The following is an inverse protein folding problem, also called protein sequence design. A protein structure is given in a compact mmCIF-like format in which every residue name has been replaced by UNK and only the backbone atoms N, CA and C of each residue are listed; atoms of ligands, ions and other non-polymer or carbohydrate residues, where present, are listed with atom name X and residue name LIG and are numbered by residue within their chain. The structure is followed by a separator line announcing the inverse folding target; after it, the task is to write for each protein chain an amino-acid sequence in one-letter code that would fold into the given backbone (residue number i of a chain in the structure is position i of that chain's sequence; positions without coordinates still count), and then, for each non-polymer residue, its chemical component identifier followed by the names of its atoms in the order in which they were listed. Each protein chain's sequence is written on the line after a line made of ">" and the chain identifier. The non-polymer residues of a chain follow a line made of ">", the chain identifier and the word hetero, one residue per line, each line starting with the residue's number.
data_IF_983230950782
#
_entry.id   IF_983230950782
#
_cell.length_a   1.000
_cell.length_b   1.000
_cell.length_c   1.000
_cell.angle_alpha   90.00
_cell.angle_beta   90.00
_cell.angle_gamma   90.00
#
_symmetry.space_group_name_H-M   'P 1'
#
loop_
_entity.id
_entity.type
_entity.pdbx_description
1 polymer ?
#
# COMPACT_ATOMS: atom_id res chain seq x y z
N UNK A 1 -17.75 7.61 3.80
CA UNK A 1 -16.75 8.31 3.90
C UNK A 1 -15.32 7.35 4.03
N UNK A 2 -15.36 6.53 4.83
CA UNK A 2 -13.64 5.57 4.98
C UNK A 2 -13.78 4.83 3.83
N UNK A 3 -14.32 4.12 3.60
CA UNK A 3 -14.31 3.56 2.09
C UNK A 3 -13.70 4.38 0.46
N UNK A 4 -14.22 5.71 0.71
CA UNK A 4 -14.13 6.64 -0.75
C UNK A 4 -12.30 7.08 -0.48
N UNK A 5 -11.92 7.10 0.98
CA UNK A 5 -10.41 7.30 1.32
C UNK A 5 -9.49 6.27 1.37
N UNK A 6 -10.02 4.83 1.36
CA UNK A 6 -9.45 3.66 1.24
C UNK A 6 -9.18 3.43 0.11
N UNK A 7 -9.74 3.78 -0.67
CA UNK A 7 -9.04 3.46 -2.53
C UNK A 7 -8.12 3.74 -2.87
N UNK A 8 -7.70 5.65 -2.81
CA UNK A 8 -6.25 6.17 -2.66
C UNK A 8 -5.12 5.61 -1.89
N UNK A 9 -5.92 5.60 -0.94
CA UNK A 9 -4.62 5.00 0.18
C UNK A 9 -4.21 3.63 -0.48
N UNK A 10 -4.95 2.82 -0.74
CA UNK A 10 -4.52 1.60 -1.23
C UNK A 10 -3.93 1.44 -2.47
N UNK A 11 -4.02 2.31 -3.25
CA UNK A 11 -2.91 3.47 -4.57
C UNK A 11 -1.44 3.84 -3.28
N UNK A 12 -1.86 4.08 -2.88
CA UNK A 12 -0.53 4.86 -2.15
C UNK A 12 0.24 3.85 -1.54
N UNK A 13 -0.20 2.82 -0.85
CA UNK A 13 0.14 1.28 -0.37
C UNK A 13 0.75 0.41 -0.87
N UNK A 14 0.57 0.36 -1.67
CA UNK A 14 0.84 -0.59 -2.89
C UNK A 14 1.43 -0.03 -4.30
N UNK A 15 1.35 1.18 -4.22
CA UNK A 15 2.57 1.86 -5.76
C UNK A 15 3.59 1.81 -5.05
N UNK A 16 3.60 2.35 -3.95
CA UNK A 16 5.05 3.15 -3.55
C UNK A 16 5.71 2.11 -3.55
N UNK A 17 5.63 1.01 -2.30
CA UNK A 17 6.78 -0.27 -2.41
C UNK A 17 6.57 -0.94 -3.56
N UNK A 18 5.88 -0.93 -4.66
CA UNK A 18 6.24 -1.57 -6.08
C UNK A 18 7.19 -0.99 -7.00
N UNK A 19 6.83 0.17 -6.84
CA UNK A 19 7.36 1.73 -7.67
C UNK A 19 8.88 1.35 -7.04
N UNK A 20 9.63 1.52 -5.51
CA UNK A 20 10.46 1.43 -5.28
C UNK A 20 11.19 0.32 -5.52
N UNK A 21 10.57 -1.03 -5.58
CA UNK A 21 11.25 -2.31 -5.88
C UNK A 21 11.28 -2.06 -7.66
N UNK A 22 10.88 -1.43 -8.21
CA UNK A 22 11.14 -1.35 -9.80
C UNK A 22 12.32 -0.71 -10.36
N UNK A 23 12.38 0.55 -8.98
CA UNK A 23 13.89 1.08 -9.74
C UNK A 23 14.80 0.15 -8.42
N UNK A 24 14.68 -0.82 -8.19
CA UNK A 24 15.83 -1.38 -7.31
C UNK A 24 16.02 -1.00 -6.13
N UNK A 25 15.20 0.17 -5.39
CA UNK A 25 15.47 0.55 -3.92
C UNK A 25 15.52 -0.12 -3.49
N UNK A 26 14.26 -1.32 -2.90
CA UNK A 26 14.09 -2.12 -1.68
C UNK A 26 14.30 -3.29 -3.17
N UNK A 27 14.37 -4.37 -2.24
CA UNK A 27 14.54 -5.71 -2.73
C UNK A 27 13.16 -6.96 -3.17
N UNK A 28 11.75 -6.41 -2.11
CA UNK A 28 10.83 -6.56 -2.18
C UNK A 28 9.80 -5.68 -1.65
N UNK A 29 8.75 -5.74 -2.51
CA UNK A 29 7.60 -4.74 -2.57
C UNK A 29 6.52 -4.92 -1.42
N UNK A 30 6.38 -6.70 -0.97
CA UNK A 30 5.93 -7.16 0.23
C UNK A 30 6.36 -7.03 1.57
N UNK A 31 7.47 -6.67 1.66
CA UNK A 31 7.83 -6.86 3.01
C UNK A 31 7.40 -5.83 4.38
N UNK A 32 8.30 -5.44 5.40
CA UNK A 32 8.09 -4.68 5.96
C UNK A 32 7.84 -2.81 5.74
N UNK A 33 8.56 -2.90 4.98
CA UNK A 33 7.63 -1.14 4.35
C UNK A 33 6.31 -1.32 3.97
N UNK A 34 5.90 -2.31 3.44
CA UNK A 34 4.75 -2.34 3.01
C UNK A 34 3.59 -2.48 4.79
N UNK A 35 4.21 -2.62 5.34
CA UNK A 35 3.07 -3.34 6.59
C UNK A 35 2.63 -1.55 7.60
N UNK A 36 4.03 -0.73 7.16
CA UNK A 36 4.47 0.34 7.79
C UNK A 36 3.51 0.98 7.24
N UNK A 37 3.55 1.73 5.95
CA UNK A 37 2.83 1.89 5.54
C UNK A 37 1.48 1.55 5.88
N UNK A 38 0.76 0.61 5.26
CA UNK A 38 -0.44 0.21 5.61
C UNK A 38 -0.47 0.45 7.09
N UNK A 39 -0.06 -0.01 8.20
CA UNK A 39 -0.54 0.38 9.52
C UNK A 39 -0.64 2.19 9.85
N UNK A 40 0.26 3.00 9.30
CA UNK A 40 0.72 4.06 9.38
C UNK A 40 -0.50 4.88 8.93
N UNK A 41 -0.82 4.65 7.68
CA UNK A 41 -1.66 5.16 6.89
C UNK A 41 -2.94 5.20 7.76
N UNK A 42 -3.62 3.33 7.74
CA UNK A 42 -4.61 3.61 8.27
C UNK A 42 -4.65 4.17 9.68
N UNK A 43 -4.04 4.25 10.55
CA UNK A 43 -3.59 5.09 11.63
C UNK A 43 -3.97 6.49 11.77
N UNK A 44 -3.31 6.94 10.78
CA UNK A 44 -3.34 8.60 10.60
C UNK A 44 -5.13 8.71 10.04
N UNK A 45 -5.32 7.67 8.94
CA UNK A 45 -6.80 7.65 8.89
C UNK A 45 -7.86 7.89 9.15
N UNK A 46 -7.78 6.95 10.70
CA UNK A 46 -8.99 6.71 11.93
C UNK A 46 -8.61 8.23 12.22
N UNK A 47 -7.44 8.93 13.43
CA UNK A 47 -7.46 9.65 13.31
C UNK A 47 -7.91 10.65 13.39
N UNK A 48 -7.97 11.17 11.60
CA UNK A 48 -8.46 12.01 10.89
C UNK A 48 -10.16 12.33 10.75
N UNK A 49 -10.31 10.69 10.61
CA UNK A 49 -12.10 10.60 11.04
C UNK A 49 -12.53 10.88 12.26
N UNK A 50 -11.67 10.87 13.19
CA UNK A 50 -11.59 11.13 14.54
C UNK A 50 -11.94 12.17 15.17
N UNK A 51 -11.32 13.25 14.49
CA UNK A 51 -10.96 14.57 14.37
C UNK A 51 -12.34 15.10 13.69
N UNK A 52 -12.72 14.64 12.91
CA UNK A 52 -14.41 15.38 11.80
C UNK A 52 -16.00 14.43 12.85
N UNK A 53 -15.57 13.74 13.79
CA UNK A 53 -16.52 12.79 14.08
C UNK A 53 -16.89 13.81 15.71
N UNK A 54 -18.10 14.61 15.70
CA UNK A 54 -18.23 15.09 16.83
C UNK A 54 -18.68 14.37 17.79
N UNK A 55 -19.39 13.57 18.09
CA UNK A 55 -19.91 12.96 19.02
C UNK A 55 -19.52 11.21 19.46
N UNK A 56 -18.90 10.50 18.85
CA UNK A 56 -17.73 9.30 19.03
C UNK A 56 -16.44 9.85 18.77
N UNK A 57 -15.22 9.23 20.25
CA UNK A 57 -14.38 9.61 20.50
C UNK A 57 -13.86 7.83 20.27
N UNK A 58 -12.87 7.72 18.80
CA UNK A 58 -11.96 6.40 18.63
C UNK A 58 -10.80 6.77 19.62
N UNK A 59 -10.74 5.72 20.70
CA UNK A 59 -9.12 5.93 21.64
C UNK A 59 -7.89 5.98 20.63
N UNK A 60 -6.94 6.05 20.75
CA UNK A 60 -5.82 6.13 19.71
C UNK A 60 -5.32 5.53 20.30
N UNK A 61 -5.62 4.24 21.06
CA UNK A 61 -5.10 2.68 21.47
C UNK A 61 -5.87 1.96 20.56
N UNK A 62 -7.46 2.15 20.32
CA UNK A 62 -8.11 1.32 19.45
C UNK A 62 -7.52 1.69 18.04
N UNK A 63 -7.71 2.74 17.59
CA UNK A 63 -6.71 3.28 16.44
C UNK A 63 -5.67 2.66 16.18
N UNK A 64 -4.91 2.19 16.94
CA UNK A 64 -3.38 1.62 16.53
C UNK A 64 -3.74 0.10 17.04
N UNK A 65 -4.76 -0.66 17.42
CA UNK A 65 -5.12 -2.07 17.61
C UNK A 65 -5.63 -2.12 16.23
N UNK A 66 -6.23 -1.45 15.53
CA UNK A 66 -7.23 -2.00 14.71
C UNK A 66 -5.83 -1.63 13.78
N UNK A 67 -5.10 -0.70 13.64
CA UNK A 67 -4.53 -1.10 12.41
C UNK A 67 -3.66 -1.52 12.31
N UNK A 68 -2.85 -2.01 12.90
CA UNK A 68 -2.10 -3.02 13.60
C UNK A 68 -2.36 -4.12 12.61
N UNK A 69 -3.66 -4.39 13.16
CA UNK A 69 -4.50 -5.61 12.90
C UNK A 69 -4.46 -5.89 10.80
N UNK A 70 -5.18 -4.51 10.91
CA UNK A 70 -5.59 -4.22 9.06
C UNK A 70 -3.94 -4.31 8.60
N UNK A 71 -2.76 -4.04 9.14
CA UNK A 71 -1.42 -3.97 8.26
C UNK A 71 -1.06 -5.23 8.24
N UNK A 72 -1.34 -6.41 9.34
CA UNK A 72 -0.96 -7.76 8.94
C UNK A 72 -1.75 -8.43 8.02
N UNK A 73 -3.44 -8.25 7.66
CA UNK A 73 -4.04 -8.88 7.05
C UNK A 73 -3.21 -8.44 5.53
N UNK A 74 -3.34 -6.76 5.59
CA UNK A 74 -2.80 -6.46 3.71
C UNK A 74 -1.29 -7.00 3.74
N UNK A 75 -0.50 -7.35 4.58
CA UNK A 75 1.14 -8.31 4.39
C UNK A 75 0.38 -9.83 3.88
N UNK A 76 -0.29 -10.46 4.92
CA UNK A 76 -0.70 -11.60 3.96
C UNK A 76 -1.32 -11.73 2.93
N UNK A 77 -2.32 -10.69 2.33
CA UNK A 77 -2.88 -10.46 0.83
C UNK A 77 -1.82 -10.12 -0.17
N UNK A 78 -0.90 -9.19 0.69
CA UNK A 78 0.31 -8.87 -0.37
C UNK A 78 1.09 -10.07 -0.95
N UNK A 79 1.53 -10.79 0.07
CA UNK A 79 2.09 -12.33 -0.30
C UNK A 79 2.13 -13.42 -1.61
N UNK A 80 0.18 -13.13 -1.46
CA UNK A 80 -0.28 -13.35 -3.08
C UNK A 80 -0.14 -12.48 -4.25
N UNK A 81 0.45 -11.45 -4.38
CA UNK A 81 0.76 -10.82 -5.51
C UNK A 81 1.94 -10.76 -6.47
N UNK A 82 2.04 -10.80 -7.60
CA UNK A 82 2.74 -11.04 -8.62
C UNK A 82 4.02 -9.29 -7.87
N UNK A 83 4.84 -9.52 -7.87
CA UNK A 83 5.98 -8.71 -7.63
C UNK A 83 6.61 -8.04 -9.17
N UNK A 84 6.75 -6.36 -8.99
CA UNK A 84 6.80 -5.85 -10.55
C UNK A 84 7.97 -6.37 -10.78
N UNK A 85 8.84 -6.52 -12.45
CA UNK A 85 10.29 -6.59 -12.32
C UNK A 85 10.63 -5.05 -12.53
N UNK A 86 12.11 -5.58 -12.39
CA UNK A 86 12.92 -4.34 -12.04
C UNK A 86 13.12 -3.25 -13.74
N UNK A 87 13.35 -2.30 -13.47
CA UNK A 87 13.33 -1.46 -15.15
C UNK A 87 14.11 -1.69 -15.87
N UNK A 88 15.12 -2.24 -15.43
CA UNK A 88 16.77 -2.74 -15.89
C UNK A 88 16.48 -4.45 -16.90
N UNK A 89 15.36 -4.81 -16.03
CA UNK A 89 15.45 -6.24 -16.65
C UNK A 89 14.62 -6.51 -18.33
N UNK A 90 15.11 -7.59 -18.51
CA UNK A 90 14.74 -8.52 -20.11
C UNK A 90 13.03 -8.09 -20.44
N UNK A 91 12.06 -8.43 -18.91
CA UNK A 91 10.73 -8.92 -18.96
C UNK A 91 10.60 -6.92 -18.60
N UNK A 92 10.93 -6.50 -18.07
CA UNK A 92 10.48 -5.27 -18.49
C UNK A 92 10.48 -4.68 -19.67
N UNK A 93 11.06 -4.58 -20.37
CA UNK A 93 11.52 -4.41 -22.41
C UNK A 93 10.85 -5.03 -22.81
N UNK A 94 10.47 -6.39 -22.37
CA UNK A 94 9.61 -7.04 -23.26
C UNK A 94 8.15 -6.58 -23.29
N UNK A 95 7.64 -5.89 -21.96
CA UNK A 95 6.60 -5.65 -21.64
C UNK A 95 6.62 -4.11 -22.49
N UNK A 96 7.44 -3.08 -22.31
CA UNK A 96 7.13 -2.07 -23.04
C UNK A 96 7.42 -2.08 -24.99
N UNK A 97 8.19 -3.48 -25.69
CA UNK A 97 7.84 -3.75 -27.13
C UNK A 97 6.35 -4.50 -27.32
N UNK A 98 5.64 -4.72 -26.14
CA UNK A 98 4.44 -5.35 -26.69
C UNK A 98 3.55 -4.07 -26.52
N UNK A 99 3.76 -3.29 -25.82
CA UNK A 99 2.94 -1.81 -26.14
C UNK A 99 2.89 -1.08 -27.24
N UNK A 100 4.03 -1.34 -27.71
CA UNK A 100 4.59 -0.22 -28.56
C UNK A 100 4.07 -0.93 -29.78
N UNK A 101 4.06 -2.50 -29.82
CA UNK A 101 3.75 -3.15 -30.91
C UNK A 101 2.26 -2.82 -31.71
N UNK A 102 1.30 -2.64 -30.38
CA UNK A 102 0.15 -2.38 -30.79
C UNK A 102 -0.43 -1.14 -30.87
N UNK A 103 0.62 -0.32 -31.18
CA UNK A 103 -0.11 0.98 -31.68
C UNK A 103 0.36 1.11 -32.88
#
# INVERSE_FOLDING_TARGET
>A
MYVFLEIPLSLITNAIPKALKSVGIIQSSKGWLSFILNTGLTFELIQLLDTFMANIAITWQGSLIFALISGLFGLILKEKDDEPPMIDSEEFKGIGNRYNSKK
#
